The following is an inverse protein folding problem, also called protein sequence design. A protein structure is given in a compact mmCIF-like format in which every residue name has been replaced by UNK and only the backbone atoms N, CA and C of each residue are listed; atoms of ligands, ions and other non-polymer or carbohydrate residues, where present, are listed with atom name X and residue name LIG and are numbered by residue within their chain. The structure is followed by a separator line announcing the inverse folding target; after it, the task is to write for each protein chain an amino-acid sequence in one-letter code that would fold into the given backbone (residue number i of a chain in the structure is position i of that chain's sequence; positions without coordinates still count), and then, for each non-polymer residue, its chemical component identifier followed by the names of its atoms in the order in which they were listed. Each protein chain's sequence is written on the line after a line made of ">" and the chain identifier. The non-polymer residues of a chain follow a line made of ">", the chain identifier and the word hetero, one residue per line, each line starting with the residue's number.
data_IF_443482938930
#
_entry.id   IF_443482938930
#
_cell.length_a   1.000
_cell.length_b   1.000
_cell.length_c   1.000
_cell.angle_alpha   90.00
_cell.angle_beta   90.00
_cell.angle_gamma   90.00
#
_symmetry.space_group_name_H-M   'P 1'
#
loop_
_entity.id
_entity.type
_entity.pdbx_description
1 polymer ?
#
# COMPACT_ATOMS: atom_id res chain seq x y z
N UNK A 1 -0.73 -4.15 17.02
CA UNK A 1 -1.40 -3.68 16.24
C UNK A 1 -2.26 -3.28 16.07
N UNK A 2 -3.71 -4.48 16.15
CA UNK A 2 -5.15 -3.67 16.17
C UNK A 2 -5.27 -3.40 16.84
N UNK A 3 -4.89 -2.81 17.89
CA UNK A 3 -5.94 -1.56 19.02
C UNK A 3 -5.62 -0.19 18.47
N UNK A 4 -4.24 0.34 17.99
CA UNK A 4 -3.74 1.02 17.24
C UNK A 4 -4.81 1.36 15.62
N UNK A 5 -4.56 0.65 15.06
CA UNK A 5 -5.43 0.49 13.61
C UNK A 5 -7.10 0.54 14.29
N UNK A 6 -7.66 -0.23 15.31
CA UNK A 6 -8.81 0.19 15.28
C UNK A 6 -9.37 1.52 16.05
N UNK A 7 -8.88 2.38 17.30
CA UNK A 7 -8.62 3.59 17.14
C UNK A 7 -8.38 4.38 16.27
N UNK A 8 -7.52 4.34 15.45
CA UNK A 8 -7.71 5.34 14.13
C UNK A 8 -8.78 5.30 13.56
N UNK A 9 -9.22 4.31 13.01
CA UNK A 9 -9.97 3.98 12.06
C UNK A 9 -11.59 4.20 12.93
N UNK A 10 -12.05 4.34 14.11
CA UNK A 10 -12.80 4.63 14.42
C UNK A 10 -12.95 6.16 14.76
N UNK A 11 -12.16 7.29 14.84
CA UNK A 11 -11.36 8.52 14.53
C UNK A 11 -11.55 8.59 13.54
N UNK A 12 -11.32 8.29 12.18
CA UNK A 12 -11.22 9.17 10.87
C UNK A 12 -11.86 8.33 9.95
N UNK A 13 -12.50 7.30 10.07
CA UNK A 13 -13.43 6.08 9.32
C UNK A 13 -12.74 5.97 7.90
N UNK A 14 -13.57 6.00 7.10
CA UNK A 14 -13.91 5.69 5.56
C UNK A 14 -12.46 4.00 5.46
N UNK A 15 -12.91 3.11 5.93
CA UNK A 15 -11.89 1.69 6.02
C UNK A 15 -12.16 1.50 4.65
N UNK A 16 -11.10 1.24 3.62
CA UNK A 16 -11.79 0.77 2.41
C UNK A 16 -10.38 -1.03 2.73
N UNK A 17 -10.61 -1.57 1.54
CA UNK A 17 -9.91 -2.62 1.81
C UNK A 17 -8.82 -3.20 0.65
N UNK A 18 -7.51 -3.05 0.52
CA UNK A 18 -6.70 -2.94 -0.59
C UNK A 18 -6.00 -4.03 -0.73
N UNK A 19 -5.22 -4.45 -1.75
CA UNK A 19 -4.41 -5.42 -1.92
C UNK A 19 -2.73 -4.34 -1.59
N UNK A 20 -1.85 -5.68 -1.04
CA UNK A 20 -0.25 -5.36 -0.67
C UNK A 20 0.22 -6.35 -1.55
N UNK A 21 1.27 -6.22 -2.27
CA UNK A 21 1.47 -7.31 -2.78
C UNK A 21 3.15 -6.50 -2.14
N UNK A 22 4.05 -8.03 -2.25
CA UNK A 22 5.13 -8.32 -1.53
C UNK A 22 5.81 -9.73 -1.66
N UNK A 23 7.70 -9.60 -1.65
CA UNK A 23 8.08 -10.92 -2.04
C UNK A 23 7.83 -11.43 -0.63
N UNK A 24 7.70 -13.04 -1.30
CA UNK A 24 7.51 -13.68 0.16
C UNK A 24 9.21 -13.93 1.00
N UNK A 25 9.95 -13.28 0.48
CA UNK A 25 10.90 -12.90 1.80
C UNK A 25 10.60 -12.11 2.65
N UNK A 26 9.93 -11.20 2.47
CA UNK A 26 9.17 -9.92 3.01
C UNK A 26 8.26 -10.28 4.32
N UNK A 27 7.36 -11.25 3.75
CA UNK A 27 6.21 -11.39 4.88
C UNK A 27 6.46 -11.58 6.16
N UNK A 28 7.60 -12.46 6.71
CA UNK A 28 8.31 -12.61 8.21
C UNK A 28 8.21 -11.07 8.84
N UNK A 29 8.91 -9.92 8.25
CA UNK A 29 9.03 -9.26 8.72
C UNK A 29 8.15 -8.87 9.01
N UNK A 30 7.08 -8.23 7.59
CA UNK A 30 5.66 -7.84 7.69
C UNK A 30 4.54 -8.52 8.71
N UNK A 31 4.87 -9.23 9.14
CA UNK A 31 3.65 -10.41 10.14
C UNK A 31 4.09 -9.81 11.15
N UNK A 32 5.66 -9.70 11.63
CA UNK A 32 6.13 -9.46 12.83
C UNK A 32 5.87 -8.04 13.44
N UNK A 33 6.30 -7.17 12.46
CA UNK A 33 6.49 -5.45 12.48
C UNK A 33 5.46 -4.93 12.11
N UNK A 34 4.08 -5.51 11.19
CA UNK A 34 3.47 -4.59 9.74
C UNK A 34 4.12 -3.74 8.94
N UNK A 35 3.40 -3.34 8.39
CA UNK A 35 3.49 -2.70 7.11
C UNK A 35 4.02 -1.30 8.05
N UNK A 36 5.63 -0.81 7.54
CA UNK A 36 5.97 -0.16 7.93
C UNK A 36 6.46 1.05 7.09
N UNK A 37 6.66 2.60 6.94
CA UNK A 37 6.76 3.24 6.46
C UNK A 37 8.45 3.44 6.29
N UNK A 38 9.07 3.12 5.10
CA UNK A 38 10.86 3.21 5.16
C UNK A 38 10.86 4.49 5.23
N UNK A 39 12.26 4.55 5.71
CA UNK A 39 13.21 5.72 5.96
C UNK A 39 12.98 6.45 4.32
N UNK A 40 13.04 7.83 4.44
CA UNK A 40 13.41 8.95 3.29
C UNK A 40 14.58 8.19 2.60
N UNK A 41 15.91 7.93 3.20
CA UNK A 41 17.05 7.50 2.57
C UNK A 41 17.23 6.30 2.06
N UNK A 42 16.01 5.01 1.79
CA UNK A 42 16.00 3.64 1.66
C UNK A 42 16.10 3.63 0.28
N UNK A 43 16.58 2.50 -0.53
CA UNK A 43 17.91 2.51 -1.08
C UNK A 43 16.47 1.93 -2.58
N UNK A 44 15.09 1.68 -2.30
CA UNK A 44 13.99 0.99 -3.28
C UNK A 44 13.04 2.45 -2.79
N UNK A 45 13.03 3.32 -4.20
CA UNK A 45 12.49 4.24 -4.19
C UNK A 45 11.65 4.28 -5.00
N UNK A 46 11.62 3.31 -5.86
CA UNK A 46 10.55 3.32 -7.09
C UNK A 46 9.53 3.00 -6.48
N UNK A 47 8.33 3.80 -7.27
CA UNK A 47 6.76 3.17 -6.48
C UNK A 47 6.45 4.71 -5.76
N UNK A 48 6.83 5.62 -5.65
CA UNK A 48 6.98 6.74 -4.25
C UNK A 48 6.44 7.54 -4.77
N UNK A 49 5.63 8.00 -5.97
CA UNK A 49 5.00 9.41 -7.24
C UNK A 49 3.94 9.91 -6.09
N UNK A 50 4.01 9.40 -5.22
CA UNK A 50 2.66 10.07 -4.00
C UNK A 50 3.30 10.50 -2.74
N UNK A 51 4.49 10.49 -2.31
CA UNK A 51 5.26 10.52 -1.19
C UNK A 51 5.45 8.96 -0.35
N UNK A 52 6.09 9.23 0.94
CA UNK A 52 6.39 8.17 1.52
C UNK A 52 5.58 7.84 2.41
N UNK A 53 4.71 6.59 1.97
CA UNK A 53 3.93 5.90 2.82
C UNK A 53 3.49 4.71 2.43
N UNK A 54 2.97 4.27 2.96
CA UNK A 54 1.95 2.80 2.91
C UNK A 54 1.42 2.56 1.46
N UNK A 55 1.34 1.88 0.74
CA UNK A 55 0.61 2.10 -0.99
C UNK A 55 -0.16 0.56 -0.44
N UNK A 56 -1.30 0.55 -1.27
CA UNK A 56 -2.74 -0.44 -1.22
C UNK A 56 -3.39 0.07 -2.82
N UNK A 57 -3.76 -1.21 -3.47
CA UNK A 57 -4.78 -0.71 -4.57
C UNK A 57 -6.11 -1.97 -4.15
N UNK A 58 -6.60 -1.39 -5.45
CA UNK A 58 -8.20 -2.29 -5.48
C UNK A 58 -7.70 -3.03 -5.86
N UNK A 59 -6.44 -3.19 -7.10
CA UNK A 59 -6.54 -4.27 -8.59
C UNK A 59 -5.81 -5.15 -7.53
N UNK A 60 -5.92 -6.76 -7.53
CA UNK A 60 -5.04 -7.46 -7.47
C UNK A 60 -4.25 -7.93 -8.27
N UNK A 61 -4.09 -7.69 -9.60
CA UNK A 61 -3.26 -7.43 -10.87
C UNK A 61 -1.89 -6.79 -10.91
N UNK A 62 -2.55 -5.65 -9.92
CA UNK A 62 -1.58 -4.98 -9.56
C UNK A 62 -0.58 -5.15 -8.63
N UNK A 63 -1.13 -5.62 -7.78
CA UNK A 63 -0.16 -5.89 -6.56
C UNK A 63 0.71 -7.52 -6.88
N UNK A 64 -0.38 -8.34 -7.51
CA UNK A 64 0.56 -9.51 -8.34
C UNK A 64 2.15 -9.64 -8.91
N UNK A 65 2.04 -8.08 -9.39
CA UNK A 65 3.67 -7.56 -10.13
C UNK A 65 4.17 -7.79 -8.99
N UNK A 66 4.52 -6.81 -8.22
CA UNK A 66 4.94 -6.78 -6.72
C UNK A 66 5.22 -8.04 -6.14
N UNK A 67 4.37 -8.79 -5.87
CA UNK A 67 4.33 -10.35 -5.27
C UNK A 67 5.48 -11.29 -6.50
N UNK A 68 5.14 -11.13 -7.38
CA UNK A 68 5.61 -12.57 -8.48
C UNK A 68 7.08 -12.14 -9.21
N UNK A 69 8.17 -10.78 -9.03
CA UNK A 69 8.97 -10.68 -9.85
C UNK A 69 8.65 -11.02 -10.90
N UNK A 70 7.68 -10.35 -11.63
CA UNK A 70 7.61 -10.58 -13.29
C UNK A 70 8.56 -10.40 -14.17
N UNK A 71 9.70 -9.91 -13.82
CA UNK A 71 10.65 -9.14 -14.48
C UNK A 71 12.09 -9.42 -14.00
N UNK A 72 12.12 -10.86 -12.81
CA UNK A 72 13.35 -11.26 -12.56
C UNK A 72 13.04 -13.11 -12.79
N UNK A 73 13.52 -13.64 -14.19
CA UNK A 73 13.74 -14.76 -14.83
C UNK A 73 14.58 -15.67 -14.28
N UNK A 74 14.90 -15.08 -13.04
CA UNK A 74 15.92 -16.14 -12.29
C UNK A 74 15.53 -16.78 -10.88
N UNK A 75 14.95 -18.07 -11.76
CA UNK A 75 15.74 -19.67 -10.55
C UNK A 75 14.92 -20.01 -9.62
N UNK A 76 13.61 -19.76 -9.16
CA UNK A 76 12.40 -20.91 -8.35
C UNK A 76 11.50 -20.87 -8.68
N UNK A 77 11.60 -22.39 -9.17
CA UNK A 77 10.26 -22.89 -9.38
C UNK A 77 9.50 -23.41 -8.60
N UNK A 78 9.85 -22.78 -7.42
CA UNK A 78 8.40 -22.78 -6.57
C UNK A 78 7.23 -21.67 -6.33
N UNK A 79 6.30 -21.99 -6.91
CA UNK A 79 5.43 -21.68 -7.76
C UNK A 79 4.23 -20.60 -6.78
N UNK A 80 4.68 -20.70 -5.50
CA UNK A 80 3.61 -19.78 -4.47
C UNK A 80 3.64 -18.82 -4.27
N UNK A 81 2.66 -17.80 -5.12
CA UNK A 81 2.21 -16.25 -4.51
C UNK A 81 1.76 -15.79 -3.37
N UNK A 82 1.67 -14.86 -2.69
CA UNK A 82 1.54 -14.14 -1.45
C UNK A 82 0.77 -13.31 -1.99
N UNK A 83 -0.31 -12.43 -1.59
CA UNK A 83 -0.61 -11.17 -1.63
C UNK A 83 -1.51 -11.12 0.57
N UNK A 84 -1.49 -9.88 0.95
CA UNK A 84 -1.91 -8.80 1.77
C UNK A 84 -3.28 -8.56 1.09
N UNK A 85 -4.45 -8.98 1.96
CA UNK A 85 -5.45 -7.93 2.01
C UNK A 85 -5.64 -7.33 3.25
N UNK A 86 -5.62 -6.21 2.69
CA UNK A 86 -5.17 -5.01 4.11
C UNK A 86 -6.11 -4.01 4.10
N UNK A 87 -7.04 -3.83 5.72
CA UNK A 87 -7.76 -2.64 5.69
C UNK A 87 -7.00 -1.19 6.08
N UNK A 88 -7.30 -0.13 5.04
CA UNK A 88 -6.78 1.21 5.10
C UNK A 88 -7.80 2.07 5.47
N UNK A 89 -7.97 2.93 6.75
CA UNK A 89 -8.34 4.16 7.49
C UNK A 89 -7.97 4.99 6.92
N UNK A 90 -8.97 5.24 5.71
CA UNK A 90 -8.39 6.47 4.22
C UNK A 90 -9.11 7.81 4.77
N UNK A 91 -10.18 7.61 6.02
CA UNK A 91 -10.68 9.03 6.46
C UNK A 91 -11.12 10.03 5.36
N UNK A 92 -10.66 11.16 5.59
CA UNK A 92 -10.93 12.19 4.61
C UNK A 92 -9.61 12.18 3.28
N UNK A 93 -10.08 11.71 2.19
CA UNK A 93 -9.02 11.36 0.86
C UNK A 93 -8.65 12.60 0.15
N UNK A 94 -7.09 12.87 -0.05
CA UNK A 94 -7.32 13.82 -0.87
C UNK A 94 -7.08 13.44 -2.43
N UNK A 95 -7.87 14.32 -3.52
CA UNK A 95 -7.90 13.35 -4.87
C UNK A 95 -6.66 14.31 -5.40
N UNK A 96 -5.36 14.22 -6.06
CA UNK A 96 -4.55 14.93 -7.02
C UNK A 96 -4.67 15.24 -8.19
N UNK A 97 -4.91 16.25 -8.44
CA UNK A 97 -4.40 16.22 -10.49
C UNK A 97 -3.77 16.87 -10.72
N UNK A 98 -3.91 17.05 -12.40
CA UNK A 98 -2.45 17.40 -12.96
C UNK A 98 -1.67 18.48 -12.94
N UNK A 99 -2.33 19.23 -12.26
CA UNK A 99 -1.60 20.75 -11.32
C UNK A 99 -1.36 20.61 -10.02
N UNK A 100 -0.90 18.85 -9.63
CA UNK A 100 -0.59 18.79 -8.26
C UNK A 100 1.09 19.61 -7.77
N UNK A 101 1.07 20.67 -7.68
CA UNK A 101 2.15 21.31 -6.85
C UNK A 101 2.65 21.32 -5.35
N UNK A 102 1.74 20.07 -4.70
CA UNK A 102 2.52 20.54 -3.37
C UNK A 102 3.01 18.99 -3.04
N UNK A 103 3.75 19.05 -1.65
CA UNK A 103 4.32 17.84 -1.08
C UNK A 103 2.95 16.97 -0.56
N UNK A 104 3.32 15.96 -0.66
CA UNK A 104 2.64 14.69 0.07
C UNK A 104 2.90 14.69 1.31
N UNK A 105 2.17 14.32 2.42
CA UNK A 105 0.85 14.29 2.95
C UNK A 105 0.49 15.95 2.73
N UNK A 106 -0.99 16.06 1.81
CA UNK A 106 -1.68 17.24 1.89
C UNK A 106 -2.25 17.70 3.11
N UNK A 107 -1.89 18.58 3.75
CA UNK A 107 -2.58 19.57 4.55
C UNK A 107 -4.00 19.35 4.95
N UNK A 108 -4.92 18.61 5.71
CA UNK A 108 -6.12 18.67 6.54
C UNK A 108 -7.05 17.40 5.54
N UNK A 109 -6.04 16.30 5.10
CA UNK A 109 -6.61 15.09 4.61
C UNK A 109 -5.50 14.15 5.32
N UNK A 110 -6.46 12.94 5.50
CA UNK A 110 -5.75 11.59 5.83
C UNK A 110 -4.89 11.03 5.31
N UNK A 111 -5.18 10.97 4.21
CA UNK A 111 -4.75 9.70 3.11
C UNK A 111 -4.52 10.56 1.37
N UNK A 112 -4.27 10.16 0.49
CA UNK A 112 -4.20 10.26 -0.76
C UNK A 112 -5.16 9.39 -2.04
N UNK A 113 -5.68 9.23 -2.47
CA UNK A 113 -6.42 8.67 -3.59
C UNK A 113 -6.26 8.71 -4.80
N UNK A 114 -5.43 8.28 -5.72
CA UNK A 114 -5.24 7.97 -7.19
C UNK A 114 -6.13 7.64 -8.10
N UNK A 115 -6.49 7.80 -8.79
CA UNK A 115 -7.82 7.67 -9.47
C UNK A 115 -7.25 6.93 -10.66
N UNK A 116 -7.66 5.61 -11.39
CA UNK A 116 -7.22 4.81 -12.40
C UNK A 116 -7.29 5.74 -13.60
N UNK A 117 -6.17 5.92 -14.39
CA UNK A 117 -5.68 6.98 -15.56
C UNK A 117 -5.49 8.01 -15.31
N UNK A 118 -5.58 8.70 -13.87
CA UNK A 118 -4.84 9.87 -13.64
C UNK A 118 -3.51 9.84 -13.34
N UNK A 119 -2.49 11.03 -13.79
CA UNK A 119 -1.48 11.75 -13.41
C UNK A 119 -0.22 10.60 -13.52
N UNK A 120 -0.54 9.69 -14.94
CA UNK A 120 0.03 8.63 -15.95
C UNK A 120 -0.28 7.78 -15.07
N UNK A 121 -0.26 7.12 -13.70
CA UNK A 121 -0.77 6.09 -12.69
C UNK A 121 -2.02 4.61 -13.77
N UNK A 122 -1.71 3.76 -14.25
CA UNK A 122 -2.61 2.64 -14.70
C UNK A 122 -3.79 2.48 -13.85
N UNK A 123 -3.43 1.83 -13.00
CA UNK A 123 -3.91 1.14 -12.03
C UNK A 123 -4.46 1.55 -10.52
N UNK A 124 -5.54 2.22 -10.29
CA UNK A 124 -5.64 2.82 -8.75
C UNK A 124 -4.69 2.58 -7.67
N UNK A 125 -4.37 3.81 -6.96
CA UNK A 125 -3.05 3.62 -5.35
C UNK A 125 -3.91 4.62 -4.88
N UNK A 126 -4.44 3.76 -3.44
CA UNK A 126 -4.54 4.21 -2.26
C UNK A 126 -3.15 4.38 -0.97
N UNK A 127 -2.99 5.59 -0.81
CA UNK A 127 -1.56 6.27 -0.18
C UNK A 127 -1.78 6.49 1.37
N UNK A 128 -1.80 5.78 2.42
CA UNK A 128 -1.56 6.71 4.03
C UNK A 128 -0.07 6.30 4.61
N UNK A 129 -0.34 7.72 5.16
CA UNK A 129 1.02 8.40 5.64
C UNK A 129 1.29 7.99 7.35
N UNK A 130 0.34 7.22 8.15
CA UNK A 130 0.91 6.34 9.16
C UNK A 130 0.30 5.24 9.68
N UNK A 131 1.50 4.58 9.67
CA UNK A 131 0.98 2.91 10.25
C UNK A 131 -0.02 2.42 10.61
N UNK A 132 -0.68 3.22 11.59
CA UNK A 132 -1.62 2.88 12.04
C UNK A 132 -2.77 2.67 11.61
N UNK A 133 -3.17 3.63 10.10
CA UNK A 133 -3.82 3.93 9.20
C UNK A 133 -4.14 2.18 8.56
N UNK A 134 -3.03 1.63 9.22
CA UNK A 134 -3.27 -0.01 8.11
C UNK A 134 -3.25 -1.04 9.14
N UNK A 135 -4.23 -2.03 8.45
CA UNK A 135 -4.15 -3.47 9.12
C UNK A 135 -4.10 -4.47 8.16
N UNK A 136 -3.29 -5.41 8.59
CA UNK A 136 -3.42 -6.46 7.55
C UNK A 136 -4.71 -7.90 8.20
N UNK A 137 -5.33 -7.80 7.58
CA UNK A 137 -6.39 -9.10 7.52
C UNK A 137 -6.59 -10.22 7.68
N UNK A 138 -5.87 -10.62 5.58
CA UNK A 138 -5.70 -11.71 5.24
C UNK A 138 -4.27 -11.77 4.88
N UNK A 139 -3.78 -12.72 5.03
CA UNK A 139 -2.83 -13.49 4.21
C UNK A 139 -3.34 -14.11 2.92
N UNK A 140 -3.12 -14.04 1.85
CA UNK A 140 -3.56 -15.13 0.58
C UNK A 140 -2.61 -16.00 -0.05
N UNK A 141 -2.62 -17.03 -0.09
CA UNK A 141 -1.69 -17.65 -1.28
C UNK A 141 -2.45 -17.95 -2.22
N UNK A 142 -1.91 -18.11 -3.56
CA UNK A 142 -2.38 -18.10 -4.77
C UNK A 142 -1.63 -19.17 -5.39
N UNK A 143 -2.35 -20.25 -5.58
CA UNK A 143 -2.05 -21.67 -6.31
C UNK A 143 -2.53 -22.11 -7.80
#
# INVERSE_FOLDING_TARGET
>A
MNQAFTKKAAEIGNVKLHWHGTRASNLLSILKQGLIIPPANAAQCTGRMFGNGIYGSEQSTKALNYATNYWNTSGDNNQRVYMLLCEFAMGKEYLPTNNHQGSLPMKGYHSTYVKPGSLNVINQESIVYDPAQVRIKYLCEFV
#
